data_IF_608106329619
#
_entry.id   IF_608106329619
#
_cell.length_a   1.000
_cell.length_b   1.000
_cell.length_c   1.000
_cell.angle_alpha   90.00
_cell.angle_beta   90.00
_cell.angle_gamma   90.00
#
_symmetry.space_group_name_H-M   'P 1'
#
loop_
_entity.id
_entity.type
_entity.pdbx_description
1 polymer ?
#
# COMPACT_ATOMS: atom_id res chain seq x y z
N UNK A 1 35.25 -8.05 80.54
CA UNK A 1 35.89 -9.18 79.51
C UNK A 1 34.74 -9.42 78.64
N UNK A 2 35.05 -9.49 77.04
CA UNK A 2 34.18 -10.10 76.32
C UNK A 2 32.41 -10.32 75.90
N UNK A 3 32.46 -8.81 74.76
CA UNK A 3 31.04 -9.49 74.52
C UNK A 3 31.59 -9.08 73.44
N UNK A 4 31.67 -10.17 72.62
CA UNK A 4 31.85 -10.85 71.27
C UNK A 4 30.02 -10.84 70.83
N UNK A 5 29.90 -10.73 69.63
CA UNK A 5 28.75 -10.67 68.94
C UNK A 5 27.52 -9.55 68.99
N UNK A 6 28.00 -8.73 68.61
CA UNK A 6 27.22 -8.01 66.90
C UNK A 6 27.30 -7.41 65.63
N UNK A 7 27.90 -8.33 64.89
CA UNK A 7 28.82 -7.67 64.06
C UNK A 7 28.82 -8.27 62.64
N UNK A 8 27.51 -8.69 62.49
CA UNK A 8 27.19 -9.50 61.29
C UNK A 8 25.67 -9.69 61.12
N UNK A 9 25.25 -7.97 60.86
CA UNK A 9 23.79 -7.93 60.47
C UNK A 9 23.92 -6.57 59.02
N UNK A 10 24.86 -6.36 58.17
CA UNK A 10 25.14 -5.99 57.04
C UNK A 10 24.82 -7.11 56.22
N UNK A 11 23.69 -7.23 55.43
CA UNK A 11 23.52 -8.03 53.99
C UNK A 11 21.79 -8.38 53.80
N UNK A 12 21.41 -7.83 52.59
CA UNK A 12 20.13 -8.30 52.55
C UNK A 12 19.01 -9.00 53.10
N UNK A 13 17.69 -8.22 52.41
CA UNK A 13 17.55 -8.02 50.85
C UNK A 13 16.62 -7.15 50.47
N UNK A 14 16.97 -6.36 49.72
CA UNK A 14 16.59 -5.33 48.85
C UNK A 14 16.57 -5.20 47.60
N UNK A 15 16.18 -6.36 46.82
CA UNK A 15 17.28 -7.04 45.71
C UNK A 15 15.62 -8.26 45.24
N UNK A 16 14.34 -7.69 44.83
CA UNK A 16 13.82 -8.51 43.88
C UNK A 16 12.61 -7.79 43.52
N UNK A 17 12.21 -6.93 42.92
CA UNK A 17 11.56 -5.78 42.14
C UNK A 17 12.25 -5.05 40.95
N UNK A 18 12.55 -5.50 40.07
CA UNK A 18 13.14 -5.47 39.11
C UNK A 18 11.95 -4.60 37.63
N UNK A 19 12.16 -3.05 38.17
CA UNK A 19 11.15 -2.40 37.29
C UNK A 19 12.26 -2.14 36.17
N UNK A 20 11.42 -3.00 35.31
CA UNK A 20 12.70 -2.24 33.92
C UNK A 20 12.24 -0.82 33.52
N UNK A 21 13.21 -0.07 33.71
CA UNK A 21 13.05 1.17 33.02
C UNK A 21 13.47 2.02 31.92
N UNK A 22 12.79 2.34 30.86
CA UNK A 22 13.32 2.21 29.49
C UNK A 22 14.31 3.41 29.94
N UNK A 23 15.10 3.67 29.32
CA UNK A 23 16.52 4.16 28.95
C UNK A 23 16.14 5.59 28.13
N UNK A 24 16.33 6.50 28.01
CA UNK A 24 16.21 7.95 26.75
C UNK A 24 17.60 8.21 26.03
N UNK A 25 17.70 7.58 25.06
CA UNK A 25 18.87 8.10 24.25
C UNK A 25 18.66 9.36 23.19
N UNK A 26 19.64 10.54 23.12
CA UNK A 26 19.62 11.17 21.71
C UNK A 26 19.90 10.81 20.69
N UNK A 27 18.75 10.89 19.66
CA UNK A 27 19.03 10.81 18.31
C UNK A 27 21.35 10.64 17.32
N UNK A 28 21.92 11.73 18.06
CA UNK A 28 23.04 11.50 17.98
C UNK A 28 23.66 10.21 18.41
N UNK A 29 23.67 9.90 19.36
CA UNK A 29 24.22 8.83 20.36
C UNK A 29 23.63 7.47 19.57
N UNK A 30 22.64 7.41 19.08
CA UNK A 30 22.22 5.85 18.32
C UNK A 30 22.80 6.42 17.24
N UNK A 31 23.13 7.13 16.38
CA UNK A 31 24.37 7.08 15.19
C UNK A 31 25.26 7.00 15.04
N UNK A 32 25.52 7.55 16.21
CA UNK A 32 26.96 7.25 16.48
C UNK A 32 27.81 5.89 16.96
N UNK A 33 26.26 4.94 17.77
CA UNK A 33 26.66 3.51 17.70
C UNK A 33 26.81 2.29 16.77
N UNK A 34 25.55 2.95 16.30
CA UNK A 34 25.63 2.13 14.98
C UNK A 34 26.11 2.46 13.53
N UNK A 35 27.26 2.96 13.94
CA UNK A 35 28.65 3.65 13.23
C UNK A 35 29.28 3.02 13.00
N UNK A 36 29.44 2.25 14.72
CA UNK A 36 31.09 1.62 15.25
C UNK A 36 31.17 0.38 14.76
N UNK A 37 32.51 0.24 13.95
CA UNK A 37 32.67 -0.99 13.35
C UNK A 37 32.67 -2.07 13.98
N UNK A 38 33.09 -2.03 15.26
CA UNK A 38 32.61 -3.09 16.37
C UNK A 38 31.54 -3.30 16.05
N UNK A 39 30.65 -2.67 16.45
CA UNK A 39 28.97 -2.85 16.59
C UNK A 39 28.70 -3.83 14.79
N UNK A 40 29.03 -3.24 13.63
CA UNK A 40 28.88 -3.78 12.41
C UNK A 40 29.24 -5.05 12.28
N UNK A 41 30.54 -5.77 12.97
CA UNK A 41 30.58 -6.78 12.80
C UNK A 41 30.23 -7.62 13.51
N UNK A 42 29.55 -7.87 14.33
CA UNK A 42 28.64 -8.47 15.31
C UNK A 42 27.36 -8.53 15.03
N UNK A 43 26.83 -7.19 14.36
CA UNK A 43 25.52 -7.51 13.67
C UNK A 43 25.71 -8.32 12.29
N UNK A 44 26.77 -7.93 11.72
CA UNK A 44 26.82 -9.22 10.48
C UNK A 44 27.19 -10.43 10.85
N UNK A 45 27.64 -11.25 12.56
CA UNK A 45 27.73 -12.29 12.55
C UNK A 45 26.30 -12.84 12.75
N UNK A 46 25.84 -12.12 13.58
CA UNK A 46 24.43 -12.23 13.92
C UNK A 46 23.33 -12.39 13.16
N UNK A 47 23.45 -11.61 11.65
CA UNK A 47 22.89 -11.94 10.40
C UNK A 47 23.39 -12.89 9.48
N UNK A 48 24.38 -13.45 9.79
CA UNK A 48 25.04 -14.51 9.19
C UNK A 48 24.41 -16.00 10.13
N UNK A 49 24.23 -16.25 11.22
CA UNK A 49 23.72 -16.98 11.55
C UNK A 49 22.34 -17.16 11.84
N UNK A 50 21.46 -15.98 11.76
CA UNK A 50 20.06 -15.84 11.18
C UNK A 50 20.02 -16.59 9.93
N UNK A 51 20.62 -16.05 8.60
CA UNK A 51 20.70 -17.03 7.14
C UNK A 51 21.15 -18.20 7.20
N UNK A 52 21.89 -18.68 7.96
CA UNK A 52 22.59 -20.04 7.98
C UNK A 52 21.56 -20.74 8.81
N UNK A 53 19.92 -20.28 9.22
CA UNK A 53 19.21 -21.06 10.28
C UNK A 53 19.69 -21.44 11.40
N UNK A 54 20.82 -20.96 12.36
CA UNK A 54 21.36 -21.42 13.08
C UNK A 54 20.89 -20.80 14.55
N UNK A 55 19.21 -20.82 15.03
CA UNK A 55 18.80 -20.24 15.86
C UNK A 55 19.12 -20.67 17.24
N UNK A 56 20.17 -21.85 17.98
CA UNK A 56 20.44 -21.77 18.67
C UNK A 56 21.72 -21.03 19.29
N UNK A 57 22.44 -21.07 18.11
CA UNK A 57 23.82 -20.09 18.50
C UNK A 57 23.15 -18.91 18.34
N UNK A 58 22.27 -18.28 16.78
CA UNK A 58 21.96 -17.22 17.25
C UNK A 58 21.60 -16.37 18.42
N UNK A 59 20.55 -17.35 19.06
CA UNK A 59 20.21 -16.86 20.72
C UNK A 59 20.59 -16.45 21.34
N UNK A 60 21.92 -17.85 22.03
CA UNK A 60 22.88 -17.71 22.61
C UNK A 60 23.47 -16.10 22.28
N UNK A 61 24.03 -16.04 21.13
CA UNK A 61 25.51 -15.14 20.77
C UNK A 61 24.61 -13.47 21.14
N UNK A 62 23.17 -13.45 21.03
CA UNK A 62 22.24 -12.28 21.16
C UNK A 62 22.57 -12.07 22.96
N UNK A 63 21.96 -13.32 23.96
CA UNK A 63 22.25 -12.76 24.97
C UNK A 63 23.51 -12.91 25.35
N UNK A 64 24.65 -12.94 24.68
CA UNK A 64 25.81 -12.67 25.36
C UNK A 64 26.27 -10.60 24.48
N UNK A 65 25.50 -9.88 23.85
CA UNK A 65 25.70 -8.92 23.62
C UNK A 65 24.94 -7.76 24.37
N UNK A 66 25.56 -6.67 24.56
CA UNK A 66 24.82 -5.52 25.08
C UNK A 66 23.72 -4.85 24.61
N UNK A 67 22.74 -4.75 25.41
CA UNK A 67 21.56 -4.53 25.32
C UNK A 67 20.97 -3.82 24.00
N UNK A 68 21.61 -2.64 24.14
CA UNK A 68 21.47 -1.94 23.38
C UNK A 68 21.93 -2.37 21.50
N UNK A 69 23.10 -3.17 21.63
CA UNK A 69 23.37 -4.05 20.53
C UNK A 69 22.67 -4.49 20.10
N UNK A 70 22.12 -5.35 20.81
CA UNK A 70 21.39 -6.82 20.68
C UNK A 70 19.77 -6.23 20.07
N UNK A 71 19.07 -5.04 20.32
CA UNK A 71 17.90 -4.38 20.01
C UNK A 71 18.35 -3.73 18.19
N UNK A 72 19.50 -3.60 18.24
CA UNK A 72 20.21 -2.91 16.87
C UNK A 72 20.10 -4.23 15.99
N UNK A 73 20.53 -5.20 16.17
CA UNK A 73 20.93 -6.47 15.50
C UNK A 73 19.35 -6.93 15.38
N UNK A 74 18.40 -7.19 16.09
CA UNK A 74 16.87 -7.26 16.04
C UNK A 74 16.86 -7.18 15.21
N UNK A 75 16.68 -5.63 15.00
CA UNK A 75 16.16 -4.27 14.27
C UNK A 75 16.51 -4.91 12.54
N UNK A 76 18.07 -5.40 12.72
CA UNK A 76 18.42 -6.06 11.55
C UNK A 76 17.89 -6.90 10.76
N UNK A 77 17.86 -8.37 12.00
CA UNK A 77 17.07 -9.27 11.56
C UNK A 77 16.13 -9.30 11.52
N UNK A 78 15.14 -8.47 11.76
CA UNK A 78 13.59 -8.26 11.42
C UNK A 78 13.42 -8.33 9.87
N UNK A 79 14.48 -6.84 9.54
CA UNK A 79 14.51 -6.50 8.00
C UNK A 79 14.99 -7.35 6.84
N UNK A 80 16.39 -8.06 7.73
CA UNK A 80 16.71 -8.95 6.38
C UNK A 80 15.51 -10.39 6.00
N UNK A 81 14.57 -10.77 6.75
CA UNK A 81 13.71 -11.82 6.81
C UNK A 81 12.82 -11.30 5.71
N UNK A 82 12.71 -9.74 5.52
CA UNK A 82 11.64 -9.37 4.30
C UNK A 82 12.08 -10.58 3.01
N UNK A 83 13.48 -10.81 2.75
CA UNK A 83 13.83 -11.90 1.76
C UNK A 83 13.20 -12.96 1.83
N UNK A 84 12.24 -13.37 1.35
CA UNK A 84 11.50 -14.70 1.67
C UNK A 84 11.75 -16.26 1.53
N UNK A 85 13.07 -15.62 0.62
CA UNK A 85 13.94 -17.18 -0.32
C UNK A 85 14.56 -17.39 0.83
N UNK A 86 14.47 -16.95 2.07
CA UNK A 86 15.64 -18.26 3.07
C UNK A 86 14.05 -18.22 4.43
N UNK A 87 12.94 -17.87 3.86
CA UNK A 87 12.36 -17.87 5.04
C UNK A 87 12.11 -19.63 5.66
N UNK A 88 12.35 -19.42 6.84
CA UNK A 88 12.05 -21.02 7.48
C UNK A 88 10.81 -20.69 8.55
N UNK A 89 10.54 -22.64 9.00
CA UNK A 89 9.52 -22.43 9.97
C UNK A 89 10.25 -21.81 11.59
N UNK A 90 11.56 -21.84 11.64
CA UNK A 90 12.74 -21.42 12.90
C UNK A 90 12.63 -19.88 12.83
N UNK A 91 12.97 -19.67 11.73
CA UNK A 91 12.80 -17.72 11.39
C UNK A 91 11.59 -17.08 11.84
N UNK A 92 10.69 -18.01 11.57
CA UNK A 92 9.02 -17.49 11.38
C UNK A 92 9.27 -17.63 13.18
N UNK A 93 9.34 -18.43 13.70
CA UNK A 93 9.48 -18.60 15.17
C UNK A 93 10.19 -17.55 16.20
N UNK A 94 11.26 -17.78 15.61
CA UNK A 94 11.83 -16.33 15.98
C UNK A 94 11.33 -14.89 15.89
N UNK A 95 11.27 -14.85 15.01
CA UNK A 95 10.26 -13.40 14.51
C UNK A 95 8.99 -13.51 15.37
N UNK A 96 8.15 -14.13 15.10
CA UNK A 96 7.14 -14.31 16.24
C UNK A 96 7.44 -14.17 17.62
N UNK A 97 8.59 -14.42 18.10
CA UNK A 97 9.22 -14.32 19.54
C UNK A 97 9.35 -13.16 19.73
N UNK A 98 10.15 -12.32 18.60
CA UNK A 98 10.59 -11.03 18.89
C UNK A 98 9.40 -9.60 18.92
N UNK A 99 8.19 -9.95 18.09
CA UNK A 99 7.36 -9.29 17.81
C UNK A 99 6.65 -8.90 19.11
N UNK A 100 6.57 -10.02 20.12
CA UNK A 100 6.47 -9.70 21.45
C UNK A 100 7.09 -9.00 22.04
N UNK A 101 8.14 -9.13 22.22
CA UNK A 101 8.88 -8.14 23.01
C UNK A 101 8.69 -6.13 22.77
N UNK A 102 9.23 -5.85 23.77
CA UNK A 102 9.15 -3.89 24.07
C UNK A 102 10.66 -4.26 23.87
N UNK A 103 11.11 -2.92 23.13
CA UNK A 103 12.10 -1.84 23.53
C UNK A 103 12.48 -1.19 24.67
N UNK A 104 13.58 -1.66 24.98
CA UNK A 104 14.05 -0.81 26.16
C UNK A 104 14.46 0.86 25.99
N UNK A 105 15.06 0.61 24.83
CA UNK A 105 15.70 2.53 24.36
C UNK A 105 14.85 2.84 23.75
N UNK A 106 14.54 4.27 24.03
CA UNK A 106 13.86 5.27 23.21
C UNK A 106 14.83 6.21 23.23
N UNK A 107 14.44 7.31 21.91
CA UNK A 107 14.79 8.22 21.55
C UNK A 107 13.70 9.20 22.03
N UNK A 108 14.02 10.71 22.40
CA UNK A 108 13.30 11.76 22.33
C UNK A 108 13.90 12.41 21.13
N UNK A 109 12.80 12.83 20.35
CA UNK A 109 12.90 13.79 18.95
C UNK A 109 11.88 15.19 19.41
N UNK A 110 12.25 16.44 18.86
CA UNK A 110 11.35 17.78 19.20
C UNK A 110 10.83 17.54 17.88
N UNK A 111 9.80 17.59 17.77
CA UNK A 111 9.35 18.31 16.40
C UNK A 111 7.92 18.95 16.39
N UNK A 112 7.68 19.93 15.85
CA UNK A 112 6.58 20.67 15.82
C UNK A 112 6.17 21.10 16.87
N UNK A 113 6.80 21.53 17.74
CA UNK A 113 6.88 21.72 19.73
C UNK A 113 6.45 21.09 20.13
N UNK A 114 6.18 20.13 20.11
CA UNK A 114 5.60 18.65 20.83
C UNK A 114 7.09 17.40 20.93
N UNK A 115 7.12 17.05 21.85
CA UNK A 115 8.37 15.90 22.34
C UNK A 115 7.89 14.86 22.04
N UNK A 116 8.32 14.14 20.76
CA UNK A 116 7.80 12.52 20.60
C UNK A 116 8.83 11.67 21.19
N UNK A 117 8.82 10.61 21.67
CA UNK A 117 8.94 9.35 22.20
C UNK A 117 8.99 8.17 21.74
N UNK A 118 9.83 7.54 21.11
CA UNK A 118 9.73 6.15 20.00
C UNK A 118 10.85 5.01 20.16
N UNK A 119 10.81 4.11 20.37
CA UNK A 119 12.15 2.85 20.25
C UNK A 119 12.89 3.55 19.56
N UNK A 120 14.70 3.71 20.10
CA UNK A 120 15.49 4.01 19.19
C UNK A 120 15.87 2.51 18.10
N UNK A 121 15.23 1.24 18.34
CA UNK A 121 15.14 0.18 17.49
C UNK A 121 13.78 -0.45 17.76
N UNK A 122 12.84 -0.52 16.46
CA UNK A 122 11.65 -0.70 16.55
C UNK A 122 12.06 -2.32 16.28
N UNK A 123 12.32 -3.71 16.64
CA UNK A 123 12.54 -4.94 16.21
C UNK A 123 11.02 -5.72 16.04
N UNK A 124 10.36 -5.21 17.19
CA UNK A 124 9.24 -5.45 17.46
C UNK A 124 8.23 -5.60 16.66
N UNK A 125 8.07 -4.01 15.75
CA UNK A 125 6.86 -3.48 15.10
C UNK A 125 7.64 -4.13 13.63
N UNK A 126 8.79 -4.12 13.77
CA UNK A 126 9.21 -4.34 11.95
C UNK A 126 9.13 -6.23 11.97
N UNK A 127 9.73 -6.56 13.26
CA UNK A 127 8.82 -8.27 12.78
C UNK A 127 7.74 -8.54 12.79
N UNK A 128 6.58 -8.07 13.41
CA UNK A 128 4.78 -7.88 12.94
C UNK A 128 4.68 -7.36 11.50
N UNK A 129 5.95 -6.38 11.03
CA UNK A 129 5.43 -6.21 9.76
C UNK A 129 5.70 -7.28 8.74
N UNK A 130 7.09 -7.76 8.80
CA UNK A 130 7.49 -8.96 8.12
C UNK A 130 6.44 -10.54 8.19
N UNK A 131 5.97 -10.63 9.47
CA UNK A 131 5.05 -11.72 9.76
C UNK A 131 4.21 -11.59 9.07
N UNK A 132 3.41 -10.14 8.91
CA UNK A 132 1.98 -10.17 8.33
C UNK A 132 2.27 -10.36 6.15
N UNK A 133 3.35 -9.84 6.17
CA UNK A 133 3.33 -9.86 4.95
C UNK A 133 3.80 -11.57 4.57
N UNK A 134 4.56 -11.90 4.98
CA UNK A 134 5.03 -13.48 4.59
C UNK A 134 3.85 -14.43 5.07
N UNK A 135 2.51 -14.22 5.96
CA UNK A 135 1.19 -14.55 5.98
C UNK A 135 0.79 -14.23 4.13
N UNK A 136 0.68 -12.81 3.75
CA UNK A 136 0.43 -12.77 2.61
C UNK A 136 0.76 -13.27 1.60
N UNK A 137 2.18 -13.78 1.24
CA UNK A 137 2.88 -14.71 0.41
C UNK A 137 2.22 -16.11 0.98
N UNK A 138 2.20 -16.64 2.03
CA UNK A 138 1.51 -17.84 2.26
C UNK A 138 0.17 -18.21 1.32
N UNK A 139 -0.15 -17.02 1.76
CA UNK A 139 -1.76 -16.92 1.38
C UNK A 139 -1.91 -16.92 -0.06
N UNK A 140 -1.07 -15.96 -0.90
CA UNK A 140 -0.94 -16.05 -2.49
C UNK A 140 -0.35 -17.40 -2.75
N UNK A 141 0.61 -17.76 -2.57
CA UNK A 141 0.51 -19.49 -2.90
C UNK A 141 -0.69 -20.65 -2.73
N UNK A 142 -1.10 -20.17 -1.88
CA UNK A 142 -2.45 -21.03 -1.86
C UNK A 142 -3.14 -20.92 -2.83
N UNK A 143 -3.59 -19.50 -2.57
CA UNK A 143 -4.17 -19.09 -3.63
C UNK A 143 -4.27 -19.52 -5.19
N UNK A 144 -3.08 -19.18 -5.65
CA UNK A 144 -2.13 -20.03 -6.64
C UNK A 144 -2.40 -21.08 -6.90
N UNK A 145 -2.18 -21.61 -6.12
CA UNK A 145 -1.99 -22.91 -6.25
C UNK A 145 -3.52 -23.70 -6.41
N UNK A 146 -4.80 -23.22 -5.47
CA UNK A 146 -6.11 -23.30 -5.87
C UNK A 146 -6.63 -23.11 -7.60
N UNK A 147 -6.16 -21.46 -7.69
CA UNK A 147 -6.13 -21.57 -8.92
C UNK A 147 -6.07 -22.26 -10.23
N UNK A 148 -4.66 -23.60 -9.58
CA UNK A 148 -4.31 -23.80 -11.19
C UNK A 148 -4.77 -25.05 -10.61
N UNK A 149 -5.60 -25.52 -9.89
CA UNK A 149 -5.90 -26.48 -9.49
C UNK A 149 -7.36 -26.11 -10.06
N UNK A 150 -8.27 -25.66 -10.38
CA UNK A 150 -9.82 -24.83 -11.27
C UNK A 150 -10.25 -25.28 -9.40
N UNK A 151 -9.67 -24.95 -8.16
CA UNK A 151 -10.54 -25.45 -7.06
C UNK A 151 -10.24 -23.61 -6.31
N UNK A 152 -10.01 -22.75 -6.87
CA UNK A 152 -10.70 -21.68 -6.13
C UNK A 152 -11.71 -21.22 -6.20
N UNK A 153 -12.57 -20.99 -4.74
CA UNK A 153 -13.29 -21.03 -4.78
C UNK A 153 -13.51 -18.49 -4.17
N UNK A 154 -13.73 -18.27 -4.94
CA UNK A 154 -13.59 -16.74 -5.15
C UNK A 154 -14.39 -16.09 -3.90
N UNK A 155 -15.59 -16.33 -4.01
CA UNK A 155 -16.16 -15.72 -2.86
C UNK A 155 -16.19 -16.46 -1.72
N UNK A 156 -15.99 -17.48 -1.35
CA UNK A 156 -15.12 -17.95 -0.24
C UNK A 156 -14.18 -17.48 0.62
N UNK A 157 -13.28 -17.14 -0.54
CA UNK A 157 -11.84 -16.44 -0.42
C UNK A 157 -12.16 -15.31 0.44
N UNK A 158 -13.11 -14.62 -0.27
CA UNK A 158 -12.94 -13.03 0.09
C UNK A 158 -14.15 -13.19 1.25
N UNK A 159 -14.79 -14.32 1.54
CA UNK A 159 -15.97 -13.90 2.91
C UNK A 159 -15.35 -13.12 4.01
N UNK A 160 -16.28 -11.76 3.84
CA UNK A 160 -16.17 -10.90 5.27
C UNK A 160 -16.20 -11.50 6.36
N UNK A 161 -17.09 -12.42 6.42
CA UNK A 161 -16.92 -12.93 8.23
C UNK A 161 -15.86 -13.61 8.86
N UNK A 162 -14.69 -13.81 7.64
CA UNK A 162 -13.55 -14.54 8.10
C UNK A 162 -12.51 -13.81 8.59
N UNK A 163 -12.37 -13.85 9.77
CA UNK A 163 -10.65 -13.09 10.78
C UNK A 163 -10.05 -12.45 9.79
N UNK A 164 -10.07 -13.32 8.75
CA UNK A 164 -8.30 -12.83 8.05
C UNK A 164 -8.47 -12.37 6.64
N UNK A 165 -9.60 -12.15 6.45
CA UNK A 165 -10.36 -11.41 5.10
C UNK A 165 -9.39 -10.34 4.54
N UNK A 166 -8.87 -9.39 5.55
CA UNK A 166 -7.93 -8.11 4.70
C UNK A 166 -6.97 -8.52 4.33
N UNK A 167 -6.37 -9.89 5.32
CA UNK A 167 -5.03 -10.59 4.39
C UNK A 167 -5.20 -11.18 3.57
N UNK A 168 -6.21 -11.79 2.86
CA UNK A 168 -6.49 -12.80 2.03
C UNK A 168 -6.79 -12.39 0.64
N UNK A 169 -7.23 -10.94 1.05
CA UNK A 169 -7.92 -9.62 -0.26
C UNK A 169 -7.01 -9.09 -0.15
N UNK A 170 -5.73 -8.58 0.35
CA UNK A 170 -4.50 -8.45 -0.10
C UNK A 170 -3.71 -9.12 -0.71
N UNK A 171 -3.98 -10.45 -0.79
CA UNK A 171 -2.97 -12.02 -1.06
C UNK A 171 -3.39 -11.61 -2.35
N UNK A 172 -4.42 -11.82 -2.92
CA UNK A 172 -5.28 -11.90 -4.03
C UNK A 172 -4.54 -10.62 -5.12
N UNK A 173 -5.28 -9.20 -4.63
CA UNK A 173 -4.98 -8.18 -5.37
C UNK A 173 -3.25 -7.89 -5.59
N UNK A 174 -2.24 -8.49 -4.44
CA UNK A 174 -1.21 -8.35 -4.96
C UNK A 174 -0.21 -9.43 -6.00
N UNK A 175 -1.38 -10.51 -6.03
CA UNK A 175 -1.40 -11.67 -6.72
C UNK A 175 -1.11 -11.63 -8.47
N UNK A 176 -2.61 -10.71 -8.67
CA UNK A 176 -3.02 -10.00 -9.37
C UNK A 176 -2.05 -9.86 -11.07
N UNK A 177 -1.12 -8.71 -10.48
CA UNK A 177 -0.27 -8.64 -11.22
C UNK A 177 0.92 -9.12 -11.61
N UNK A 178 1.66 -10.43 -11.26
CA UNK A 178 2.58 -11.38 -11.25
C UNK A 178 1.32 -12.60 -12.02
N UNK A 179 0.42 -12.63 -12.24
CA UNK A 179 -0.56 -13.70 -13.06
C UNK A 179 -0.05 -13.50 -14.51
N UNK A 180 0.52 -14.95 -15.63
CA UNK A 180 0.05 -15.27 -16.95
C UNK A 180 -1.07 -14.88 -17.05
N UNK A 181 -1.12 -14.43 -18.51
CA UNK A 181 -2.16 -14.41 -19.22
C UNK A 181 -3.43 -15.70 -18.79
N UNK A 182 -3.07 -16.63 -19.03
CA UNK A 182 -4.17 -18.00 -18.72
C UNK A 182 -4.36 -18.11 -17.20
N UNK A 183 -4.02 -17.80 -16.34
CA UNK A 183 -4.05 -17.77 -14.97
C UNK A 183 -5.26 -16.23 -15.10
N UNK A 184 -4.41 -15.35 -15.41
CA UNK A 184 -5.49 -13.73 -15.49
C UNK A 184 -6.87 -14.14 -15.96
N UNK A 185 -7.03 -15.15 -17.09
CA UNK A 185 -8.13 -14.78 -17.84
C UNK A 185 -8.99 -16.06 -16.71
N UNK A 186 -8.68 -16.73 -16.64
CA UNK A 186 -9.33 -18.08 -15.33
C UNK A 186 -10.32 -17.17 -14.16
N UNK A 187 -9.04 -16.14 -13.69
CA UNK A 187 -9.41 -15.37 -12.30
C UNK A 187 -10.91 -14.41 -13.00
N UNK A 188 -10.59 -13.79 -13.79
CA UNK A 188 -11.52 -13.00 -14.83
C UNK A 188 -13.04 -13.87 -14.79
N UNK A 189 -12.37 -14.73 -15.52
CA UNK A 189 -14.16 -15.92 -15.09
C UNK A 189 -14.56 -15.81 -14.24
N UNK A 190 -13.84 -16.68 -13.05
CA UNK A 190 -14.13 -16.75 -11.72
C UNK A 190 -15.19 -15.38 -11.19
N UNK A 191 -14.32 -14.46 -10.95
CA UNK A 191 -14.89 -13.14 -10.84
C UNK A 191 -15.92 -12.53 -11.78
N UNK A 192 -16.27 -13.12 -12.83
CA UNK A 192 -17.61 -12.74 -13.75
C UNK A 192 -18.75 -13.36 -13.74
N UNK A 193 -18.40 -14.91 -13.29
CA UNK A 193 -19.53 -16.10 -13.34
C UNK A 193 -19.75 -16.02 -11.98
N UNK A 194 -19.05 -16.22 -10.85
CA UNK A 194 -19.99 -16.01 -9.58
C UNK A 194 -20.57 -15.12 -9.29
N UNK A 195 -21.93 -15.78 -9.02
CA UNK A 195 -23.06 -14.83 -8.90
C UNK A 195 -22.95 -14.44 -7.35
N UNK A 196 -22.43 -14.83 -6.30
CA UNK A 196 -22.25 -14.56 -4.79
C UNK A 196 -21.17 -13.47 -4.82
N UNK A 197 -20.14 -13.08 -5.78
CA UNK A 197 -19.10 -12.08 -5.73
C UNK A 197 -20.06 -10.37 -5.95
N UNK A 198 -21.16 -10.27 -6.73
CA UNK A 198 -22.03 -9.27 -6.71
C UNK A 198 -22.02 -8.61 -5.14
N UNK A 199 -21.92 -9.54 -4.17
CA UNK A 199 -22.57 -9.17 -2.79
C UNK A 199 -20.81 -8.63 -1.83
N UNK A 200 -19.87 -8.89 -2.97
CA UNK A 200 -18.40 -8.52 -2.29
C UNK A 200 -18.12 -7.27 -2.35
N UNK A 201 -18.06 -6.24 -2.52
CA UNK A 201 -17.83 -5.04 -3.01
C UNK A 201 -16.40 -4.27 -2.80
N UNK A 202 -15.24 -5.44 -3.47
CA UNK A 202 -13.92 -4.97 -3.60
C UNK A 202 -13.16 -4.61 -4.84
N UNK A 203 -13.73 -3.22 -4.30
CA UNK A 203 -12.77 -2.28 -5.80
C UNK A 203 -11.49 -2.74 -6.44
N UNK A 204 -10.62 -3.05 -4.83
CA UNK A 204 -9.57 -3.01 -5.07
C UNK A 204 -8.93 -4.52 -5.83
N UNK A 205 -9.29 -5.06 -5.79
CA UNK A 205 -9.32 -6.67 -6.62
C UNK A 205 -10.39 -6.35 -8.06
N UNK A 206 -11.32 -5.74 -7.96
CA UNK A 206 -11.54 -5.12 -9.66
C UNK A 206 -10.66 -4.38 -10.33
N UNK A 207 -10.07 -3.38 -9.63
CA UNK A 207 -8.89 -2.55 -10.47
C UNK A 207 -7.80 -3.03 -10.42
N UNK A 208 -7.44 -4.16 -9.54
CA UNK A 208 -6.09 -5.04 -9.81
C UNK A 208 -6.54 -5.78 -11.53
N UNK A 209 -7.71 -6.44 -11.33
CA UNK A 209 -7.74 -7.10 -12.76
C UNK A 209 -8.34 -6.72 -13.64
N UNK A 210 -8.95 -5.47 -13.97
CA UNK A 210 -9.01 -4.44 -14.93
C UNK A 210 -7.72 -3.76 -15.84
N UNK A 211 -7.03 -2.91 -14.58
CA UNK A 211 -5.82 -3.03 -14.83
C UNK A 211 -4.91 -4.21 -15.76
N UNK A 212 -4.58 -5.22 -15.04
CA UNK A 212 -3.98 -6.64 -15.59
C UNK A 212 -4.54 -6.68 -16.81
N UNK A 213 -5.74 -7.25 -17.18
CA UNK A 213 -6.96 -7.34 -17.60
C UNK A 213 -6.91 -6.97 -19.04
N UNK A 214 -7.20 -5.62 -19.05
CA UNK A 214 -7.68 -4.42 -19.67
C UNK A 214 -9.04 -4.66 -20.10
N UNK A 215 -9.62 -5.68 -19.59
CA UNK A 215 -10.86 -6.68 -19.86
C UNK A 215 -12.01 -5.10 -20.03
N UNK A 216 -12.86 -4.88 -21.28
CA UNK A 216 -14.06 -3.60 -20.89
C UNK A 216 -15.22 -3.76 -19.24
N UNK A 217 -15.38 -5.28 -19.90
CA UNK A 217 -16.37 -5.56 -18.56
C UNK A 217 -16.04 -5.37 -17.43
N UNK A 218 -14.51 -5.42 -16.79
CA UNK A 218 -14.26 -5.76 -15.58
C UNK A 218 -14.04 -4.44 -14.95
N UNK A 219 -13.74 -3.55 -16.11
CA UNK A 219 -14.08 -1.57 -15.63
C UNK A 219 -15.61 -1.19 -15.92
N UNK A 220 -16.20 -1.43 -16.60
CA UNK A 220 -17.91 -1.36 -16.29
C UNK A 220 -18.19 -1.90 -15.04
N UNK A 221 -18.04 -2.93 -14.13
CA UNK A 221 -18.39 -3.56 -12.93
C UNK A 221 -17.50 -2.08 -12.06
N UNK A 222 -16.67 -1.70 -12.50
CA UNK A 222 -15.78 -0.77 -11.54
C UNK A 222 -16.33 0.22 -11.55
N UNK A 223 -17.01 0.79 -12.95
CA UNK A 223 -17.34 2.03 -13.08
C UNK A 223 -19.06 2.11 -12.40
N UNK A 224 -19.53 1.08 -12.30
CA UNK A 224 -21.29 0.62 -11.89
C UNK A 224 -20.70 0.85 -10.28
N UNK A 225 -19.87 0.44 -9.55
CA UNK A 225 -20.05 0.05 -8.03
C UNK A 225 -19.31 1.77 -7.31
N UNK A 226 -19.79 2.11 -6.33
CA UNK A 226 -19.39 3.01 -5.38
C UNK A 226 -17.81 3.52 -5.56
N UNK A 227 -17.47 4.89 -6.06
CA UNK A 227 -16.30 5.21 -6.32
C UNK A 227 -15.34 5.00 -4.62
N UNK A 228 -14.27 4.43 -4.86
CA UNK A 228 -13.32 4.58 -3.56
C UNK A 228 -12.30 5.11 -4.58
N UNK A 229 -10.92 4.90 -3.47
CA UNK A 229 -9.59 4.96 -3.98
C UNK A 229 -9.13 4.64 -5.10
N UNK A 230 -9.50 2.97 -4.74
CA UNK A 230 -9.08 2.06 -5.68
C UNK A 230 -9.85 2.41 -6.96
N UNK A 231 -10.93 2.81 -7.54
CA UNK A 231 -11.63 3.33 -8.81
C UNK A 231 -10.83 4.36 -9.34
N UNK A 232 -10.51 5.36 -8.39
CA UNK A 232 -9.88 6.65 -8.58
C UNK A 232 -8.28 6.19 -9.05
N UNK A 233 -7.68 5.41 -8.59
CA UNK A 233 -6.41 4.96 -8.98
C UNK A 233 -6.59 4.84 -10.33
N UNK A 234 -7.43 3.36 -10.73
CA UNK A 234 -7.88 3.16 -11.88
C UNK A 234 -8.11 3.83 -12.85
N UNK A 235 -8.97 5.14 -12.42
CA UNK A 235 -8.85 5.99 -13.55
C UNK A 235 -7.52 6.70 -13.91
N UNK A 236 -7.11 6.88 -12.82
CA UNK A 236 -5.84 7.52 -13.16
C UNK A 236 -4.51 7.45 -14.11
N UNK A 237 -4.98 5.87 -14.11
CA UNK A 237 -3.84 5.17 -14.54
C UNK A 237 -4.09 5.03 -16.13
N UNK A 238 -5.30 5.44 -16.26
CA UNK A 238 -5.51 5.50 -18.22
C UNK A 238 -5.46 6.56 -18.89
N UNK A 239 -4.78 7.57 -18.12
CA UNK A 239 -4.20 8.91 -18.84
C UNK A 239 -2.52 8.77 -18.63
N UNK A 240 -1.93 7.56 -18.46
CA UNK A 240 -0.63 7.32 -18.17
C UNK A 240 -0.36 7.15 -19.70
N UNK A 241 0.99 7.51 -20.21
CA UNK A 241 1.12 6.66 -21.06
C UNK A 241 1.58 5.65 -21.43
N UNK A 242 1.53 4.72 -22.62
CA UNK A 242 1.22 5.19 -23.97
C UNK A 242 -0.52 5.28 -23.71
N UNK A 243 -1.01 5.97 -24.06
CA UNK A 243 -2.63 6.75 -24.21
C UNK A 243 -3.25 5.64 -25.66
N UNK A 244 -4.01 4.90 -25.32
CA UNK A 244 -4.58 4.26 -26.55
C UNK A 244 -5.75 4.47 -26.88
N UNK A 245 -6.82 4.16 -27.86
CA UNK A 245 -8.29 4.13 -28.18
C UNK A 245 -9.11 3.27 -27.17
N UNK A 246 -8.58 2.55 -26.86
CA UNK A 246 -9.04 1.34 -25.52
C UNK A 246 -9.45 2.60 -24.30
N UNK A 247 -8.27 2.80 -24.02
CA UNK A 247 -8.30 3.68 -23.02
C UNK A 247 -8.93 5.03 -22.54
N UNK A 248 -9.25 5.59 -24.09
CA UNK A 248 -10.36 6.83 -24.46
C UNK A 248 -11.48 6.26 -23.99
N UNK A 249 -12.31 5.09 -24.21
CA UNK A 249 -13.26 4.39 -24.59
C UNK A 249 -13.33 4.28 -22.57
N UNK A 250 -12.25 3.49 -22.16
CA UNK A 250 -12.95 3.22 -20.90
C UNK A 250 -12.69 4.85 -19.76
N UNK A 251 -12.31 5.59 -20.18
CA UNK A 251 -12.37 7.07 -19.60
C UNK A 251 -13.77 7.36 -20.21
N UNK A 252 -14.02 7.70 -21.16
CA UNK A 252 -15.45 7.86 -21.77
C UNK A 252 -16.53 7.15 -20.69
N UNK A 253 -16.04 5.65 -20.81
CA UNK A 253 -16.90 5.06 -19.87
C UNK A 253 -17.40 5.30 -18.81
N UNK A 254 -16.06 5.61 -17.86
CA UNK A 254 -16.01 6.17 -16.70
C UNK A 254 -16.97 7.32 -15.95
N UNK A 255 -16.88 7.92 -16.82
CA UNK A 255 -18.15 9.62 -17.09
C UNK A 255 -20.02 9.25 -16.83
N UNK A 256 -20.39 7.54 -16.64
CA UNK A 256 -21.44 7.49 -15.96
C UNK A 256 -21.79 7.40 -14.97
N UNK A 257 -20.01 7.37 -14.29
CA UNK A 257 -20.38 7.53 -12.75
C UNK A 257 -20.20 8.76 -12.57
N UNK A 258 -21.23 9.74 -11.59
CA UNK A 258 -21.80 10.81 -11.30
C UNK A 258 -19.88 11.24 -10.53
N UNK A 259 -19.24 10.29 -9.78
CA UNK A 259 -18.23 11.15 -8.60
C UNK A 259 -17.14 10.65 -9.60
N UNK A 260 -17.01 9.99 -10.71
CA UNK A 260 -15.58 9.96 -11.68
C UNK A 260 -15.98 10.73 -12.80
N UNK A 261 -16.70 11.19 -12.95
CA UNK A 261 -17.29 12.08 -14.37
C UNK A 261 -16.37 13.23 -14.55
N UNK A 262 -16.33 14.11 -13.38
CA UNK A 262 -15.34 15.04 -13.51
C UNK A 262 -13.48 14.82 -13.74
N UNK A 263 -13.51 14.08 -12.99
CA UNK A 263 -12.16 13.42 -13.27
C UNK A 263 -12.22 12.53 -14.91
N UNK A 264 -12.97 12.15 -14.87
CA UNK A 264 -12.46 11.57 -16.31
C UNK A 264 -12.57 12.96 -17.38
N UNK A 265 -13.69 13.46 -17.54
CA UNK A 265 -13.47 14.60 -18.43
C UNK A 265 -12.34 15.66 -18.27
N UNK A 266 -11.59 15.40 -17.24
CA UNK A 266 -10.41 16.55 -17.02
C UNK A 266 -9.65 15.90 -17.45
N UNK A 267 -9.50 13.66 -17.61
CA UNK A 267 -8.32 13.30 -18.26
C UNK A 267 -8.17 13.76 -19.66
N UNK A 268 -9.71 13.44 -20.36
CA UNK A 268 -10.35 13.70 -21.67
C UNK A 268 -9.79 14.82 -22.00
N UNK A 269 -9.84 15.77 -21.77
CA UNK A 269 -9.86 17.13 -21.98
C UNK A 269 -8.43 17.03 -21.94
N UNK A 270 -7.46 16.74 -21.13
CA UNK A 270 -5.86 16.67 -21.25
C UNK A 270 -4.97 15.89 -22.41
N UNK A 271 -5.93 15.12 -23.31
CA UNK A 271 -4.78 14.88 -23.90
C UNK A 271 -4.22 15.58 -25.04
N UNK A 272 -2.90 15.25 -25.83
CA UNK A 272 -2.37 16.31 -26.47
C UNK A 272 -1.58 15.08 -28.02
N UNK A 273 -2.59 14.89 -28.98
CA UNK A 273 -3.47 16.26 -29.46
C UNK A 273 -4.53 15.41 -29.24
N UNK A 274 -6.06 16.49 -29.41
CA UNK A 274 -7.51 15.76 -28.92
C UNK A 274 -7.82 14.69 -30.18
N UNK A 275 -8.00 13.58 -29.82
CA UNK A 275 -8.45 12.65 -30.86
C UNK A 275 -9.95 13.20 -30.99
N UNK A 276 -10.46 12.88 -32.49
CA UNK A 276 -11.86 12.70 -32.57
C UNK A 276 -13.07 12.12 -31.81
N UNK A 277 -12.98 11.03 -31.60
CA UNK A 277 -13.81 10.73 -30.52
C UNK A 277 -13.45 11.29 -29.20
N UNK A 278 -12.54 11.70 -28.83
CA UNK A 278 -12.84 12.90 -27.64
C UNK A 278 -13.33 14.14 -27.85
N UNK A 279 -13.36 14.58 -29.26
CA UNK A 279 -13.66 15.88 -29.62
C UNK A 279 -15.35 15.84 -29.32
N UNK A 280 -15.97 15.02 -29.99
CA UNK A 280 -17.38 14.23 -30.12
C UNK A 280 -17.97 14.40 -28.98
N UNK A 281 -17.53 13.93 -28.29
CA UNK A 281 -17.53 13.25 -26.74
C UNK A 281 -17.81 14.76 -25.69
N UNK A 282 -16.78 15.79 -25.98
CA UNK A 282 -16.65 16.96 -24.90
C UNK A 282 -17.88 18.32 -26.24
N UNK A 283 -17.93 18.05 -27.11
CA UNK A 283 -18.68 18.69 -27.67
C UNK A 283 -20.15 18.76 -27.14
N UNK A 284 -20.50 16.89 -27.11
CA UNK A 284 -21.68 16.71 -26.10
C UNK A 284 -21.98 17.30 -25.14
N UNK A 285 -20.49 17.27 -24.27
CA UNK A 285 -20.75 17.36 -22.86
C UNK A 285 -20.77 19.53 -22.76
N UNK A 286 -20.27 20.27 -23.51
CA UNK A 286 -20.64 21.44 -23.63
C UNK A 286 -21.89 21.62 -23.96
N UNK A 287 -22.41 20.89 -24.86
CA UNK A 287 -24.02 21.31 -25.18
C UNK A 287 -25.29 21.34 -23.68
N UNK A 288 -24.79 20.69 -23.16
CA UNK A 288 -25.25 20.45 -21.31
C UNK A 288 -25.20 22.37 -20.76
N UNK A 289 -26.67 22.28 -20.41
CA UNK A 289 -27.24 23.56 -19.92
C UNK A 289 -26.55 24.13 -18.39
N UNK A 290 -26.64 23.02 -17.50
CA UNK A 290 -25.63 23.30 -16.40
C UNK A 290 -24.58 23.50 -16.08
N UNK A 291 -23.74 22.58 -16.48
CA UNK A 291 -22.05 22.12 -16.59
C UNK A 291 -21.22 22.71 -17.91
N UNK A 292 -21.92 22.84 -19.10
CA UNK A 292 -21.32 23.10 -20.28
C UNK A 292 -20.34 24.18 -20.08
N UNK A 293 -20.54 25.33 -19.61
CA UNK A 293 -19.92 26.08 -19.46
C UNK A 293 -18.20 26.34 -18.51
N UNK A 294 -18.35 25.11 -17.69
CA UNK A 294 -17.44 24.79 -16.90
C UNK A 294 -16.73 23.99 -17.71
N UNK A 295 -16.76 22.80 -18.37
CA UNK A 295 -16.43 22.41 -19.45
C UNK A 295 -15.53 23.13 -20.17
N UNK A 296 -16.52 23.88 -20.71
CA UNK A 296 -15.57 24.82 -21.98
C UNK A 296 -14.54 25.60 -21.30
N UNK A 297 -14.64 25.85 -20.26
CA UNK A 297 -13.67 26.74 -19.62
C UNK A 297 -12.02 25.43 -19.31
N UNK A 298 -12.74 25.11 -18.59
CA UNK A 298 -11.85 23.17 -18.28
C UNK A 298 -10.83 23.05 -19.87
N UNK A 299 -11.31 23.17 -21.11
CA UNK A 299 -10.68 22.52 -21.78
C UNK A 299 -10.07 23.40 -22.47
N UNK A 300 -10.22 25.18 -22.13
CA UNK A 300 -9.19 25.97 -22.45
C UNK A 300 -8.31 26.39 -21.56
N UNK A 301 -8.45 25.93 -20.53
CA UNK A 301 -7.32 25.79 -19.22
C UNK A 301 -6.28 24.53 -19.52
N UNK A 302 -7.10 23.29 -20.64
CA UNK A 302 -6.32 22.60 -20.86
C UNK A 302 -5.47 22.88 -22.17
N UNK A 303 -5.69 24.30 -22.89
CA UNK A 303 -4.71 24.49 -23.81
C UNK A 303 -5.60 24.69 -25.64
N UNK A 304 -6.59 24.03 -25.67
CA UNK A 304 -7.61 23.52 -26.14
C UNK A 304 -8.49 24.91 -26.82
N UNK A 305 -8.14 25.97 -26.51
CA UNK A 305 -8.72 26.90 -27.19
C UNK A 305 -8.60 26.98 -28.41
N UNK A 306 -7.79 27.16 -29.31
CA UNK A 306 -8.27 26.82 -30.88
C UNK A 306 -9.40 26.59 -31.21
N UNK A 307 -9.45 25.21 -30.61
CA UNK A 307 -10.47 24.07 -31.02
C UNK A 307 -11.45 24.57 -31.04
N UNK A 308 -11.82 25.20 -29.94
CA UNK A 308 -13.10 25.58 -28.99
C UNK A 308 -13.50 27.36 -30.19
N UNK A 309 -12.25 27.96 -30.28
CA UNK A 309 -12.70 28.77 -31.32
C UNK A 309 -13.34 28.41 -32.73
N UNK A 310 -12.83 27.46 -33.25
CA UNK A 310 -13.47 27.03 -34.40
C UNK A 310 -14.95 25.89 -34.07
N UNK A 311 -14.96 25.32 -32.87
CA UNK A 311 -16.37 24.67 -32.74
C UNK A 311 -17.21 26.39 -31.99
N UNK A 312 -16.79 27.78 -31.94
CA UNK A 312 -17.85 28.74 -31.51
C UNK A 312 -18.67 28.85 -33.09
N UNK A 313 -17.24 29.08 -33.89
CA UNK A 313 -18.09 29.60 -35.21
C UNK A 313 -18.41 28.97 -36.02
N UNK A 314 -18.78 27.24 -36.15
CA UNK A 314 -19.62 26.34 -36.79
C UNK A 314 -20.64 25.73 -35.64
N UNK A 315 -20.78 25.75 -34.25
CA UNK A 315 -22.37 25.99 -33.52
C UNK A 315 -23.01 26.93 -33.16
N UNK A 316 -24.18 26.72 -32.75
CA UNK A 316 -25.07 27.62 -32.37
C UNK A 316 -25.99 27.67 -31.23
N UNK A 317 -26.38 28.45 -30.31
CA UNK A 317 -27.38 28.37 -29.26
C UNK A 317 -26.86 28.33 -27.82
N UNK A 318 -27.24 26.83 -27.09
CA UNK A 318 -26.71 26.77 -26.04
C UNK A 318 -25.17 26.55 -26.07
N UNK A 319 -24.33 26.10 -27.16
CA UNK A 319 -23.49 25.50 -27.10
C UNK A 319 -22.70 26.67 -27.26
N UNK A 320 -22.68 27.76 -28.42
CA UNK A 320 -21.92 28.54 -28.68
C UNK A 320 -21.50 29.57 -27.48
N UNK A 321 -23.07 29.93 -26.74
CA UNK A 321 -23.02 30.67 -25.60
C UNK A 321 -22.01 29.54 -24.68
N UNK A 322 -22.34 28.43 -23.92
CA UNK A 322 -20.89 27.82 -23.20
C UNK A 322 -19.66 28.24 -23.41
N UNK A 323 -19.55 27.91 -24.71
CA UNK A 323 -18.08 28.37 -25.32
C UNK A 323 -17.57 29.55 -25.09
N UNK A 324 -18.62 30.56 -25.78
CA UNK A 324 -18.16 31.94 -25.01
C UNK A 324 -17.49 32.50 -23.90
N UNK A 325 -18.65 32.01 -23.61
CA UNK A 325 -18.34 32.38 -21.34
C UNK A 325 -17.47 31.66 -20.53
N UNK A 326 -17.16 30.54 -21.28
CA UNK A 326 -15.99 29.35 -21.11
C UNK A 326 -14.70 30.25 -21.38
N UNK A 327 -14.29 30.47 -22.18
CA UNK A 327 -13.64 31.50 -22.63
C UNK A 327 -13.15 32.59 -22.07
N UNK A 328 -14.01 33.68 -21.81
CA UNK A 328 -14.41 34.43 -21.30
C UNK A 328 -13.25 34.63 -19.72
N UNK A 329 -13.97 33.17 -18.76
CA UNK A 329 -13.57 33.46 -17.55
C UNK A 329 -12.05 32.75 -17.72
N UNK A 330 -11.45 32.27 -18.49
CA UNK A 330 -10.22 31.51 -18.87
C UNK A 330 -9.31 32.94 -19.33
N UNK A 331 -9.76 33.66 -20.09
CA UNK A 331 -8.76 35.41 -21.09
C UNK A 331 -9.26 36.05 -20.43
N UNK A 332 -10.35 36.35 -19.15
CA UNK A 332 -10.44 37.57 -18.58
C UNK A 332 -9.87 37.92 -17.16
#
# INVERSE_FOLDING_TARGET
>A
MKRLLILLAVLLPTLLLGVSRAVTLSPNDVAAHMADPSSVSKILYATKLFDDNDMDTLNTYLDSLPELLKEEALTVLARSALDFSHMTPEREKFLVTISRQQPKFLVKSQGDGFWVTMPAFNYAGEAKWVLNRWQIKLMQDEAMRLLNYNQLNLSKWLSFSSNDYALRREAIVTLVPTLNKTMLDKLVALYLDDKNIVWIPDNALLAALAEKSGEAKVYDLLWLRRTDSSSLAALQKLEMPPVTEKHIQLMIAATANPVLAETAVRQLAGLHPLPQNVKDFLQKQIADRQRGRDIAALIAQKGHIDWLRELEETTSGVTRRNIRNGLEQVEG
#
